data_IF_308503719940
#
_entry.id   IF_308503719940
#
_cell.length_a   1.000
_cell.length_b   1.000
_cell.length_c   1.000
_cell.angle_alpha   90.00
_cell.angle_beta   90.00
_cell.angle_gamma   90.00
#
_symmetry.space_group_name_H-M   'P 1'
#
loop_
_entity.id
_entity.type
_entity.pdbx_description
1 polymer ?
#
# COMPACT_ATOMS: atom_id res chain seq x y z
N UNK A 1 12.07 2.38 19.31
CA UNK A 1 11.13 1.41 18.89
C UNK A 1 10.90 2.04 17.26
N UNK A 2 11.33 1.01 16.84
CA UNK A 2 10.80 1.33 15.13
C UNK A 2 9.80 -0.04 14.84
N UNK A 3 8.35 0.85 14.39
CA UNK A 3 7.88 -0.48 13.92
C UNK A 3 7.75 -0.07 12.00
N UNK A 4 7.97 -1.39 11.33
CA UNK A 4 7.97 -1.29 9.96
C UNK A 4 6.51 -2.33 9.47
N UNK A 5 5.54 -1.82 8.81
CA UNK A 5 4.40 -1.95 8.34
C UNK A 5 4.16 -1.50 6.85
N UNK A 6 3.75 -3.10 5.81
CA UNK A 6 3.18 -2.26 4.22
C UNK A 6 1.40 -2.08 4.31
N UNK A 7 1.24 -1.19 3.22
CA UNK A 7 -0.03 -1.22 2.38
C UNK A 7 -0.04 -1.79 0.78
N UNK A 8 -1.42 -1.79 0.70
CA UNK A 8 -1.06 -1.81 -0.78
C UNK A 8 -0.69 -3.05 -1.48
N UNK A 9 -0.18 -4.10 -0.96
CA UNK A 9 0.65 -5.08 -1.72
C UNK A 9 -0.50 -6.33 -2.21
N UNK A 10 -2.00 -6.65 -1.79
CA UNK A 10 -2.74 -6.78 -3.00
C UNK A 10 -3.62 -6.18 -3.91
N UNK A 11 -3.49 -5.00 -3.80
CA UNK A 11 -4.07 -4.49 -4.78
C UNK A 11 -3.17 -3.92 -6.27
N UNK A 12 -3.60 -4.77 -7.46
CA UNK A 12 -2.95 -4.55 -8.63
C UNK A 12 -2.91 -3.19 -9.14
N UNK A 13 -3.13 -1.63 -8.57
CA UNK A 13 -3.48 -0.54 -8.61
C UNK A 13 -2.46 0.36 -7.54
N UNK A 14 -1.52 1.15 -8.25
CA UNK A 14 -0.86 1.97 -7.48
C UNK A 14 0.59 0.94 -6.75
N UNK A 15 1.51 1.82 -6.12
CA UNK A 15 2.50 1.22 -5.25
C UNK A 15 1.92 0.33 -4.24
N UNK A 16 3.42 -0.39 -3.95
CA UNK A 16 3.09 -1.11 -2.56
C UNK A 16 3.86 -0.14 -1.63
N UNK A 17 3.49 0.27 -0.12
CA UNK A 17 3.79 1.52 0.51
C UNK A 17 4.45 0.54 1.73
N UNK A 18 5.37 1.36 2.09
CA UNK A 18 6.25 0.84 3.33
C UNK A 18 6.00 2.05 4.19
N UNK A 19 6.06 1.79 5.40
CA UNK A 19 6.15 2.82 6.68
C UNK A 19 7.05 2.65 7.39
N UNK A 20 8.11 3.28 7.59
CA UNK A 20 9.14 3.31 9.18
C UNK A 20 8.75 4.45 9.93
N UNK A 21 7.88 3.61 11.19
CA UNK A 21 7.56 4.89 12.16
C UNK A 21 8.16 4.71 13.31
N UNK A 22 8.70 5.55 14.04
CA UNK A 22 9.44 6.17 15.36
C UNK A 22 8.59 6.28 16.30
N UNK A 23 8.07 5.46 17.30
CA UNK A 23 7.15 5.63 18.21
C UNK A 23 7.23 6.64 18.97
N UNK A 24 8.07 6.52 19.39
CA UNK A 24 8.68 7.59 20.47
C UNK A 24 8.52 9.06 20.07
N UNK A 25 8.97 9.25 18.46
CA UNK A 25 8.98 10.62 18.46
C UNK A 25 7.69 11.15 17.47
N UNK A 26 6.84 9.78 16.74
CA UNK A 26 5.79 9.97 15.95
C UNK A 26 5.82 10.20 14.83
N UNK A 27 7.66 10.04 14.19
CA UNK A 27 8.04 10.55 12.89
C UNK A 27 7.93 9.13 12.06
N UNK A 28 7.92 9.09 10.72
CA UNK A 28 7.50 8.44 9.83
C UNK A 28 7.91 8.63 8.24
N UNK A 29 8.63 7.93 7.91
CA UNK A 29 8.91 7.66 6.33
C UNK A 29 8.36 6.49 5.68
N UNK A 30 8.44 7.18 4.54
CA UNK A 30 7.59 6.55 3.22
C UNK A 30 8.22 6.16 2.04
N UNK A 31 8.30 4.73 2.21
CA UNK A 31 8.92 4.37 0.67
C UNK A 31 7.73 3.70 0.07
N UNK A 32 8.34 3.57 -1.56
CA UNK A 32 7.15 2.96 -2.83
C UNK A 32 7.91 1.91 -2.80
N UNK A 33 7.42 0.75 -3.31
CA UNK A 33 7.68 -0.18 -4.22
C UNK A 33 6.56 0.00 -5.75
N UNK A 34 7.46 0.38 -6.83
CA UNK A 34 6.88 1.00 -7.70
C UNK A 34 5.72 -0.14 -8.71
N UNK A 35 4.87 0.10 -9.04
CA UNK A 35 3.95 -0.85 -9.99
C UNK A 35 4.73 -2.13 -10.89
N UNK A 36 5.76 -1.31 -11.49
CA UNK A 36 6.68 -1.74 -12.66
C UNK A 36 7.48 -3.11 -11.91
N UNK A 37 8.21 -3.21 -10.52
CA UNK A 37 8.64 -4.36 -9.93
C UNK A 37 7.88 -5.40 -9.42
N UNK A 38 8.45 -6.47 -9.95
CA UNK A 38 8.21 -7.88 -9.80
C UNK A 38 8.93 -8.34 -9.22
N UNK A 39 9.92 -8.54 -8.49
CA UNK A 39 10.71 -8.98 -7.80
C UNK A 39 10.51 -8.64 -6.20
N UNK A 40 9.06 -8.05 -5.55
CA UNK A 40 8.50 -7.13 -5.22
C UNK A 40 9.31 -7.10 -3.49
N UNK A 41 9.80 -8.53 -3.30
CA UNK A 41 10.21 -9.08 -2.00
C UNK A 41 12.04 -8.42 -1.54
N UNK A 42 12.44 -8.99 -3.10
CA UNK A 42 13.81 -8.22 -2.91
C UNK A 42 14.04 -7.18 -3.18
N UNK A 43 13.85 -6.25 -3.79
CA UNK A 43 13.50 -4.72 -4.05
C UNK A 43 13.13 -4.19 -2.28
N UNK A 44 11.91 -4.42 -1.80
CA UNK A 44 11.56 -3.81 -0.84
C UNK A 44 12.90 -4.60 0.40
N UNK A 45 13.62 -5.34 0.85
CA UNK A 45 14.54 -5.36 1.19
C UNK A 45 15.87 -4.75 0.81
N UNK A 46 15.60 -4.38 0.06
CA UNK A 46 16.90 -2.99 -0.57
C UNK A 46 16.64 -1.56 -0.39
N UNK A 47 15.59 -1.20 -0.47
CA UNK A 47 14.91 0.00 -0.36
C UNK A 47 14.55 0.44 1.51
N UNK A 48 14.86 -0.53 1.88
CA UNK A 48 14.15 -0.37 3.81
C UNK A 48 15.92 -0.71 4.08
N UNK A 49 17.05 -1.38 3.37
CA UNK A 49 18.37 -1.55 3.75
C UNK A 49 18.92 0.01 3.48
N UNK A 50 18.58 1.12 2.24
CA UNK A 50 18.99 1.99 2.05
C UNK A 50 18.20 2.85 3.03
N UNK A 51 17.10 2.77 3.30
CA UNK A 51 16.53 3.85 4.61
C UNK A 51 16.88 3.56 6.31
N UNK A 52 17.24 2.57 6.16
CA UNK A 52 18.43 2.34 7.65
C UNK A 52 19.26 3.03 7.57
N UNK A 53 20.46 2.97 6.53
CA UNK A 53 21.39 3.54 6.12
C UNK A 53 21.33 5.14 6.60
N UNK A 54 20.82 5.46 5.76
CA UNK A 54 20.23 7.09 5.95
C UNK A 54 19.80 7.98 7.09
N UNK A 55 19.00 6.99 7.38
CA UNK A 55 18.33 7.19 8.95
C UNK A 55 19.30 7.21 10.08
N UNK A 56 20.45 6.61 9.80
CA UNK A 56 21.00 6.26 10.73
C UNK A 56 20.57 5.28 12.14
N UNK A 57 20.00 4.76 11.98
CA UNK A 57 18.74 4.22 13.22
C UNK A 57 19.94 3.12 13.61
N UNK A 58 20.14 3.15 15.09
CA UNK A 58 20.70 2.56 16.19
C UNK A 58 20.10 1.28 15.81
N UNK A 59 21.35 0.81 16.26
CA UNK A 59 21.20 -1.11 16.68
C UNK A 59 20.35 -1.47 17.74
N UNK A 60 20.39 -0.18 19.05
CA UNK A 60 20.15 -0.04 20.18
C UNK A 60 18.89 -0.10 20.45
N UNK A 61 17.93 0.64 19.29
CA UNK A 61 16.52 0.77 18.71
C UNK A 61 16.31 -0.75 18.04
N UNK A 62 14.98 -1.16 19.29
CA UNK A 62 14.68 -2.20 18.97
C UNK A 62 13.46 -2.09 17.46
N UNK A 63 13.26 -3.01 16.91
CA UNK A 63 12.86 -3.42 15.63
C UNK A 63 11.68 -3.68 14.95
N UNK A 64 10.40 -3.73 15.05
CA UNK A 64 9.24 -4.75 15.19
C UNK A 64 8.89 -4.79 13.38
N UNK A 65 8.50 -5.69 12.89
CA UNK A 65 8.02 -6.19 11.93
C UNK A 65 7.02 -6.78 11.31
N UNK A 66 5.62 -5.95 11.18
CA UNK A 66 4.66 -6.69 10.62
C UNK A 66 5.05 -8.08 10.07
N UNK A 67 3.77 -8.92 10.43
CA UNK A 67 4.51 -10.76 9.36
C UNK A 67 4.04 -10.74 8.50
N UNK A 68 4.31 -9.66 7.28
CA UNK A 68 4.31 -10.23 5.40
C UNK A 68 5.25 -10.25 5.27
N UNK A 69 5.41 -11.02 4.48
CA UNK A 69 6.27 -11.82 4.31
C UNK A 69 7.41 -10.79 3.32
N UNK A 70 6.90 -9.92 2.89
CA UNK A 70 7.97 -8.90 2.18
C UNK A 70 8.83 -8.75 3.07
N UNK A 71 8.55 -8.38 4.69
CA UNK A 71 10.12 -8.32 5.03
C UNK A 71 10.86 -8.98 5.89
N UNK A 72 10.90 -10.81 5.38
CA UNK A 72 11.32 -11.97 5.60
C UNK A 72 12.89 -11.63 5.16
N UNK A 73 13.21 -11.33 3.67
CA UNK A 73 15.12 -10.89 3.71
C UNK A 73 15.47 -9.60 4.47
N UNK A 74 14.47 -8.67 5.35
CA UNK A 74 14.84 -7.41 5.38
C UNK A 74 15.07 -7.79 7.13
N UNK A 75 14.44 -8.72 8.03
CA UNK A 75 14.50 -9.26 8.85
C UNK A 75 16.21 -10.30 9.01
N UNK A 76 16.19 -11.15 8.12
CA UNK A 76 17.45 -11.38 8.14
C UNK A 76 18.74 -10.75 8.14
N UNK A 77 18.57 -9.49 7.25
CA UNK A 77 19.92 -8.27 7.06
C UNK A 77 19.41 -7.83 8.43
N UNK A 78 19.19 -7.55 9.20
CA UNK A 78 18.85 -6.98 10.43
C UNK A 78 19.38 -7.71 12.17
N UNK A 79 18.79 -9.26 11.56
CA UNK A 79 19.53 -10.47 12.45
C UNK A 79 21.09 -10.09 12.25
N UNK A 80 21.82 -10.43 10.83
CA UNK A 80 22.88 -10.43 10.88
C UNK A 80 23.58 -9.18 11.24
N UNK A 81 22.80 -8.31 11.35
CA UNK A 81 24.08 -6.65 12.10
C UNK A 81 23.86 -6.70 13.04
N UNK A 82 23.39 -7.44 14.15
CA UNK A 82 23.02 -7.40 15.47
C UNK A 82 21.95 -6.40 15.28
N UNK A 83 20.62 -6.35 15.11
CA UNK A 83 19.81 -5.57 15.69
C UNK A 83 18.67 -6.71 15.91
N UNK A 84 18.38 -5.59 17.55
CA UNK A 84 17.04 -6.48 18.20
C UNK A 84 15.59 -6.13 17.12
N UNK A 85 15.48 -7.46 16.49
CA UNK A 85 14.25 -7.66 15.66
C UNK A 85 13.51 -9.06 15.73
N UNK A 86 12.14 -8.43 15.71
CA UNK A 86 10.97 -9.23 16.17
C UNK A 86 9.48 -9.07 15.15
N UNK A 87 9.22 -10.10 14.96
CA UNK A 87 7.57 -10.17 14.14
C UNK A 87 6.20 -10.80 14.72
N UNK A 88 5.76 -9.36 14.32
CA UNK A 88 4.52 -9.29 15.13
C UNK A 88 3.52 -8.23 14.25
N UNK A 89 2.35 -7.95 15.26
CA UNK A 89 1.04 -7.26 14.51
C UNK A 89 2.14 -5.71 15.36
N UNK A 90 1.92 -5.09 14.35
CA UNK A 90 2.26 -3.51 14.60
C UNK A 90 1.05 -3.13 15.32
N UNK A 91 1.88 -1.67 16.04
CA UNK A 91 0.69 -0.73 16.59
C UNK A 91 -0.44 -0.67 15.19
N UNK A 92 -1.77 -0.25 16.18
CA UNK A 92 -2.65 0.48 14.98
C UNK A 92 -2.17 1.49 14.47
N UNK A 93 -1.45 2.24 15.07
CA UNK A 93 -1.06 4.05 14.71
C UNK A 93 -0.06 3.47 13.29
N UNK A 94 0.66 3.06 13.11
CA UNK A 94 2.25 2.44 12.06
C UNK A 94 1.21 1.80 11.23
N UNK A 95 0.12 1.12 11.29
CA UNK A 95 -0.92 0.27 10.25
C UNK A 95 -1.85 1.35 9.50
N UNK A 96 -2.71 2.29 10.21
CA UNK A 96 -3.15 3.40 10.15
C UNK A 96 -2.06 4.35 8.64
N UNK A 97 -0.91 4.48 9.49
CA UNK A 97 -0.04 5.24 8.94
C UNK A 97 -0.10 4.40 7.35
N UNK A 98 0.26 3.56 6.99
CA UNK A 98 0.54 2.87 5.81
C UNK A 98 -0.69 2.76 5.01
N UNK A 99 -1.59 2.41 5.12
CA UNK A 99 -3.39 2.61 5.14
C UNK A 99 -3.68 3.61 4.38
N UNK A 100 -3.09 4.54 4.92
CA UNK A 100 -3.61 6.37 4.89
C UNK A 100 -2.94 6.39 3.52
N UNK A 101 -1.30 6.58 3.70
CA UNK A 101 -0.56 6.58 2.53
C UNK A 101 -0.67 6.03 1.58
N UNK A 102 -1.57 4.51 1.50
CA UNK A 102 -1.77 3.93 0.29
C UNK A 102 -3.52 4.57 -0.25
N UNK A 103 -4.18 5.02 0.36
CA UNK A 103 -5.29 5.63 -0.29
C UNK A 103 -4.92 6.92 -0.52
N UNK A 104 -4.26 8.21 0.05
CA UNK A 104 -3.37 8.93 -0.42
C UNK A 104 -3.31 8.87 -1.97
N UNK A 105 -2.42 7.51 -2.23
CA UNK A 105 -2.07 7.55 -3.31
C UNK A 105 -3.02 7.48 -4.91
N UNK A 106 -4.05 6.42 -4.34
CA UNK A 106 -4.82 5.93 -4.97
C UNK A 106 -5.95 7.33 -5.24
N UNK A 107 -6.16 8.29 -4.03
CA UNK A 107 -6.98 9.25 -4.55
C UNK A 107 -6.18 10.66 -5.89
N UNK A 108 -5.09 10.37 -5.36
CA UNK A 108 -3.95 11.43 -6.48
C UNK A 108 -4.10 10.61 -8.14
N UNK A 109 -4.70 9.26 -8.05
CA UNK A 109 -4.60 8.42 -9.45
C UNK A 109 -6.41 9.00 -9.70
N UNK A 110 -7.27 9.87 -8.87
CA UNK A 110 -8.41 9.84 -9.04
C UNK A 110 -9.66 8.71 -8.47
N UNK A 111 -9.30 8.34 -7.81
CA UNK A 111 -10.07 7.28 -6.79
C UNK A 111 -10.80 7.95 -6.07
N UNK A 112 -12.61 7.94 -5.93
CA UNK A 112 -13.56 8.62 -4.79
C UNK A 112 -13.20 9.00 -3.89
N UNK A 113 -13.06 9.89 -3.12
CA UNK A 113 -13.00 10.19 -1.30
C UNK A 113 -13.94 9.95 -1.06
N UNK A 114 -14.96 9.39 -1.33
CA UNK A 114 -16.33 8.68 -0.70
C UNK A 114 -16.29 7.22 0.03
N UNK A 115 -15.40 6.89 -1.25
CA UNK A 115 -14.88 5.12 -1.17
C UNK A 115 -13.50 5.19 -0.27
N UNK A 116 -13.92 4.55 0.75
CA UNK A 116 -12.75 4.14 1.47
C UNK A 116 -12.76 2.28 2.04
N UNK A 117 -11.55 1.82 2.11
CA UNK A 117 -11.08 0.69 3.29
C UNK A 117 -12.25 0.81 4.63
N UNK A 118 -13.39 -0.01 4.72
CA UNK A 118 -14.05 -0.31 5.66
C UNK A 118 -13.45 -1.65 6.36
N UNK A 119 -14.02 -1.56 8.03
CA UNK A 119 -13.43 -2.99 8.42
C UNK A 119 -12.49 -3.88 8.54
N UNK A 120 -11.27 -3.14 7.86
CA UNK A 120 -10.11 -3.67 7.12
C UNK A 120 -10.23 -5.01 5.81
N UNK A 121 -11.59 -5.03 5.35
CA UNK A 121 -12.04 -5.38 4.44
C UNK A 121 -11.48 -5.17 2.98
N UNK A 122 -10.26 -5.79 2.94
CA UNK A 122 -9.37 -5.74 1.62
C UNK A 122 -9.80 -6.03 0.55
N UNK A 123 -10.53 -7.18 0.74
CA UNK A 123 -11.21 -8.10 -0.48
C UNK A 123 -12.22 -7.29 -1.43
N UNK A 124 -13.19 -6.46 -0.12
CA UNK A 124 -14.03 -6.00 -1.42
C UNK A 124 -13.73 -4.33 -1.73
N UNK A 125 -12.66 -3.92 -1.31
CA UNK A 125 -11.95 -2.69 -1.42
C UNK A 125 -11.51 -2.86 -2.67
N UNK A 126 -10.53 -3.86 -2.76
CA UNK A 126 -9.73 -3.79 -3.87
C UNK A 126 -10.89 -4.44 -5.37
N UNK A 127 -11.49 -5.08 -4.95
CA UNK A 127 -13.05 -5.36 -6.27
C UNK A 127 -13.63 -3.93 -6.41
N UNK A 128 -13.61 -2.94 -5.35
CA UNK A 128 -13.95 -1.84 -5.98
C UNK A 128 -12.94 -0.76 -6.62
N UNK A 129 -11.91 -1.00 -6.49
CA UNK A 129 -10.44 -0.47 -7.26
C UNK A 129 -10.25 -0.72 -8.52
N UNK A 130 -11.09 -2.26 -8.32
CA UNK A 130 -11.18 -3.28 -9.89
C UNK A 130 -12.10 -2.14 -10.71
N UNK A 131 -13.33 -1.66 -10.19
CA UNK A 131 -14.46 -1.55 -10.75
C UNK A 131 -14.16 -0.08 -11.03
N UNK A 132 -13.96 0.85 -10.04
CA UNK A 132 -13.13 2.22 -10.22
C UNK A 132 -12.39 2.23 -11.77
N UNK A 133 -11.33 1.54 -11.57
CA UNK A 133 -10.29 1.28 -12.73
C UNK A 133 -10.80 1.25 -14.44
N UNK A 134 -11.18 -0.18 -14.01
CA UNK A 134 -12.06 -0.80 -15.43
C UNK A 134 -12.95 0.77 -15.84
N UNK A 135 -13.77 0.84 -15.24
CA UNK A 135 -14.94 2.61 -15.80
C UNK A 135 -13.48 3.72 -16.04
N UNK A 136 -12.93 4.06 -15.87
CA UNK A 136 -12.08 5.22 -15.94
C UNK A 136 -10.75 4.50 -17.13
N UNK A 137 -10.39 3.19 -17.50
CA UNK A 137 -9.01 3.05 -18.00
C UNK A 137 -8.83 3.58 -19.30
N UNK A 138 -9.62 4.45 -19.65
CA UNK A 138 -9.77 4.86 -21.32
C UNK A 138 -9.26 6.70 -20.61
N UNK A 139 -9.12 6.64 -19.55
CA UNK A 139 -8.11 7.98 -19.65
C UNK A 139 -6.41 7.75 -19.09
N UNK A 140 -5.70 8.53 -19.85
CA UNK A 140 -4.09 8.84 -19.98
C UNK A 140 -3.98 8.58 -18.51
N UNK A 141 -4.13 9.12 -17.64
CA UNK A 141 -3.42 9.30 -15.83
C UNK A 141 -2.97 8.12 -15.31
N UNK A 142 -4.22 7.09 -15.98
CA UNK A 142 -4.31 5.64 -15.13
C UNK A 142 -3.24 4.65 -16.21
N UNK A 143 -2.25 5.34 -16.56
CA UNK A 143 -1.26 4.55 -17.48
C UNK A 143 0.18 4.06 -16.57
N UNK A 144 -0.03 3.07 -16.36
CA UNK A 144 1.77 2.84 -15.56
C UNK A 144 1.38 2.45 -13.68
N UNK A 145 -0.28 2.71 -13.76
CA UNK A 145 -0.08 2.87 -12.38
C UNK A 145 -0.88 1.05 -12.12
N UNK A 146 -0.70 0.57 -13.11
CA UNK A 146 -0.85 -1.32 -12.62
C UNK A 146 0.63 -2.16 -12.20
N UNK A 147 0.62 -2.93 -11.59
CA UNK A 147 1.60 -4.26 -11.04
C UNK A 147 1.32 -4.81 -11.82
N UNK A 148 2.57 -4.69 -12.57
CA UNK A 148 2.78 -6.13 -13.37
C UNK A 148 3.20 -7.37 -12.77
N UNK A 149 3.32 -7.45 -11.58
CA UNK A 149 3.01 -8.61 -11.00
C UNK A 149 1.68 -8.99 -10.73
N UNK A 150 0.75 -8.26 -11.13
CA UNK A 150 -1.08 -8.49 -10.04
C UNK A 150 -1.87 -8.98 -11.68
N UNK A 151 -2.71 -9.83 -11.66
CA UNK A 151 -3.91 -9.69 -12.26
C UNK A 151 -5.23 -9.02 -11.79
N UNK A 152 -5.40 -8.04 -12.48
CA UNK A 152 -6.78 -7.37 -12.25
C UNK A 152 -7.47 -8.15 -12.21
N UNK A 153 -8.71 -8.06 -10.74
CA UNK A 153 -10.02 -9.21 -11.05
C UNK A 153 -11.15 -9.00 -12.36
N UNK A 154 -10.98 -9.99 -12.66
CA UNK A 154 -12.14 -10.55 -13.76
C UNK A 154 -13.45 -9.94 -13.42
N UNK A 155 -13.94 -10.25 -12.03
CA UNK A 155 -15.18 -9.40 -12.07
C UNK A 155 -15.54 -8.01 -12.21
N UNK A 156 -14.42 -6.95 -11.67
CA UNK A 156 -14.28 -5.42 -11.61
C UNK A 156 -14.75 -5.12 -13.57
N UNK A 157 -13.58 -5.63 -13.78
CA UNK A 157 -14.18 -5.76 -15.69
C UNK A 157 -15.31 -5.94 -16.46
N UNK A 158 -15.86 -7.23 -15.68
CA UNK A 158 -16.95 -7.46 -16.04
C UNK A 158 -18.06 -6.74 -15.39
N UNK A 159 -18.46 -6.17 -14.20
CA UNK A 159 -19.25 -5.41 -13.49
C UNK A 159 -19.02 -4.04 -14.12
N UNK A 160 -17.81 -2.98 -14.55
CA UNK A 160 -17.60 -1.99 -15.35
C UNK A 160 -18.14 -1.79 -16.85
N UNK A 161 -18.42 -2.88 -17.40
CA UNK A 161 -18.52 -3.73 -18.88
C UNK A 161 -20.33 -3.88 -18.66
N UNK A 162 -20.98 -4.51 -17.97
CA UNK A 162 -22.21 -4.67 -17.62
C UNK A 162 -23.12 -3.47 -17.08
N UNK A 163 -22.44 -2.82 -15.62
CA UNK A 163 -23.15 -1.74 -15.22
C UNK A 163 -22.42 -0.41 -15.18
N UNK A 164 -22.52 0.46 -16.47
CA UNK A 164 -21.70 1.31 -16.26
C UNK A 164 -22.42 2.66 -15.62
N UNK A 165 -23.64 3.01 -15.65
CA UNK A 165 -24.39 3.55 -15.13
C UNK A 165 -24.79 3.70 -13.33
N UNK A 166 -24.32 2.06 -12.60
CA UNK A 166 -24.42 2.13 -11.49
C UNK A 166 -22.45 2.93 -10.69
N UNK A 167 -21.86 2.56 -11.72
CA UNK A 167 -20.55 3.14 -11.31
C UNK A 167 -20.50 4.31 -11.59
N UNK A 168 -21.13 4.98 -12.33
CA UNK A 168 -21.23 6.39 -12.42
C UNK A 168 -22.06 7.33 -11.48
N UNK A 169 -22.69 6.52 -10.73
CA UNK A 169 -23.42 7.22 -9.56
C UNK A 169 -23.02 6.37 -8.39
N UNK A 170 -22.04 5.35 -8.38
CA UNK A 170 -20.69 5.52 -7.20
C UNK A 170 -20.02 5.86 -6.82
N UNK A 171 -19.11 6.81 -8.42
CA UNK A 171 -18.23 7.41 -8.12
C UNK A 171 -18.35 8.69 -8.43
N UNK A 172 -19.62 9.51 -8.75
CA UNK A 172 -19.90 10.70 -9.41
C UNK A 172 -20.81 11.38 -8.47
N UNK A 173 -21.59 10.74 -7.22
CA UNK A 173 -22.32 11.42 -6.12
C UNK A 173 -21.99 12.43 -5.36
N UNK A 174 -20.64 13.18 -5.73
CA UNK A 174 -20.03 14.72 -5.44
C UNK A 174 -20.88 16.04 -6.22
N UNK A 175 -21.38 15.78 -7.38
CA UNK A 175 -21.39 16.98 -7.52
C UNK A 175 -23.36 17.61 -7.76
N UNK A 176 -24.04 16.52 -7.55
CA UNK A 176 -25.34 16.74 -6.78
C UNK A 176 -25.59 17.09 -5.36
N UNK A 177 -24.42 17.76 -4.21
CA UNK A 177 -24.64 18.24 -3.06
C UNK A 177 -23.83 19.63 -2.50
N UNK A 178 -23.15 20.02 -4.02
CA UNK A 178 -22.57 21.21 -3.63
C UNK A 178 -23.79 22.18 -4.04
#
# INVERSE_FOLDING_TARGET
>A
MIEIDDAGGGCFVGPEVLVIHKLETGKAWYLNIPPHVEERIKYASKILKAAFQELAISKDEPVRLCRGEIFDPFQDYLSSKGYQVVREKVSEATDQLAEVRFMDILYSYGFPRNLTLKDRNYQQFYQLVSCWYYYCKDDQHLHGIRKTRLQPSFFGRKIARKYPNLLRMLLEDEEAMG
#
